data_IF_395633204493
#
_entry.id   IF_395633204493
#
_cell.length_a   1.000
_cell.length_b   1.000
_cell.length_c   1.000
_cell.angle_alpha   90.00
_cell.angle_beta   90.00
_cell.angle_gamma   90.00
#
_symmetry.space_group_name_H-M   'P 1'
#
loop_
_entity.id
_entity.type
_entity.pdbx_description
1 polymer ?
#
# COMPACT_ATOMS: atom_id res chain seq x y z
N UNK A 1 -0.70 -18.23 33.02
CA UNK A 1 -0.40 -18.26 32.10
C UNK A 1 -1.17 -18.08 30.76
N UNK A 2 -1.53 -16.75 30.37
CA UNK A 2 -2.10 -16.65 29.37
C UNK A 2 -1.28 -17.07 28.28
N UNK A 3 -1.70 -17.68 27.23
CA UNK A 3 -1.25 -17.84 25.71
C UNK A 3 -1.87 -16.98 25.03
N UNK A 4 -1.50 -16.03 25.07
CA UNK A 4 -1.96 -14.46 24.19
C UNK A 4 -2.50 -14.93 22.55
N UNK A 5 -3.60 -14.81 22.45
CA UNK A 5 -4.66 -15.44 21.04
C UNK A 5 -4.10 -14.56 20.58
N UNK A 6 -2.86 -14.93 19.41
CA UNK A 6 -2.53 -14.08 17.92
C UNK A 6 -3.26 -14.69 17.25
N UNK A 7 -4.28 -13.48 17.46
CA UNK A 7 -4.53 -13.41 15.94
C UNK A 7 -4.08 -13.68 14.55
N UNK A 8 -4.45 -14.94 13.75
CA UNK A 8 -3.77 -14.98 12.37
C UNK A 8 -4.03 -13.95 12.35
N UNK A 9 -2.15 -14.41 11.23
CA UNK A 9 -2.33 -12.87 10.36
C UNK A 9 -2.87 -12.68 9.10
N UNK A 10 -3.25 -11.48 9.16
CA UNK A 10 -4.42 -10.83 7.73
C UNK A 10 -3.60 -11.05 6.16
N UNK A 11 -2.26 -10.01 6.48
CA UNK A 11 -1.27 -10.76 5.16
C UNK A 11 -0.18 -11.56 5.97
N UNK A 12 0.09 -12.69 5.33
CA UNK A 12 0.91 -13.79 5.86
C UNK A 12 2.16 -13.97 4.65
N UNK A 13 3.77 -13.14 4.27
CA UNK A 13 4.29 -13.71 3.38
C UNK A 13 5.31 -14.62 3.97
N UNK A 14 5.69 -15.76 3.72
CA UNK A 14 6.35 -16.81 4.41
C UNK A 14 7.56 -17.05 3.36
N UNK A 15 9.09 -17.03 4.00
CA UNK A 15 10.45 -17.79 3.00
C UNK A 15 10.26 -17.42 1.57
N UNK A 16 9.67 -15.97 1.49
CA UNK A 16 9.95 -15.51 -0.20
C UNK A 16 11.29 -15.12 -0.99
N UNK A 17 11.66 -16.07 -1.10
CA UNK A 17 12.84 -15.25 -2.36
C UNK A 17 12.79 -15.14 -3.51
N UNK A 18 13.76 -14.04 -4.36
CA UNK A 18 13.60 -14.22 -5.86
C UNK A 18 14.98 -13.77 -6.09
N UNK A 19 15.35 -14.43 -7.26
CA UNK A 19 16.83 -13.90 -8.23
C UNK A 19 16.48 -13.25 -9.27
N UNK A 20 17.41 -12.04 -9.77
CA UNK A 20 17.47 -11.61 -11.18
C UNK A 20 19.21 -11.86 -11.33
N UNK A 21 19.46 -12.50 -12.15
CA UNK A 21 20.53 -13.00 -13.43
C UNK A 21 21.81 -13.30 -12.48
N UNK A 22 21.38 -14.07 -11.30
CA UNK A 22 22.18 -14.79 -9.89
C UNK A 22 22.42 -13.42 -9.13
N UNK A 23 21.87 -12.61 -8.95
CA UNK A 23 21.48 -11.89 -7.45
C UNK A 23 20.37 -12.22 -7.03
N UNK A 24 20.41 -12.68 -6.10
CA UNK A 24 19.73 -13.11 -4.59
C UNK A 24 18.70 -11.61 -4.26
N UNK A 25 18.21 -10.87 -4.74
CA UNK A 25 17.46 -9.88 -4.34
C UNK A 25 16.89 -10.02 -3.36
N UNK A 26 16.06 -10.39 -3.02
CA UNK A 26 14.92 -11.44 -1.64
C UNK A 26 15.76 -12.80 -1.71
N UNK A 27 15.84 -12.92 -0.34
CA UNK A 27 16.78 -14.41 0.59
C UNK A 27 15.71 -14.49 1.41
N UNK A 28 14.80 -15.52 1.75
CA UNK A 28 14.24 -16.15 2.45
C UNK A 28 12.75 -15.28 3.25
N UNK A 29 12.71 -14.03 2.88
CA UNK A 29 12.17 -13.76 3.39
C UNK A 29 10.70 -13.14 4.00
N UNK A 30 10.39 -13.36 5.33
CA UNK A 30 9.01 -13.36 5.83
C UNK A 30 8.69 -12.40 6.56
N UNK A 31 7.16 -11.18 6.11
CA UNK A 31 6.56 -10.83 6.83
C UNK A 31 5.00 -11.09 7.36
N UNK A 32 4.78 -10.75 8.42
CA UNK A 32 3.15 -11.25 8.74
C UNK A 32 2.37 -10.33 9.46
N UNK A 33 1.44 -9.64 8.89
CA UNK A 33 0.44 -8.17 9.46
C UNK A 33 -0.59 -8.74 9.90
N UNK A 34 -0.80 -8.35 11.50
CA UNK A 34 -2.41 -8.63 12.66
C UNK A 34 -3.34 -7.71 11.27
N UNK A 35 -4.36 -8.03 11.78
CA UNK A 35 -5.50 -7.03 11.14
C UNK A 35 -5.84 -5.51 11.69
N UNK A 36 -5.42 -4.37 11.06
CA UNK A 36 -5.18 -3.20 11.71
C UNK A 36 -3.79 -2.79 12.28
N UNK A 37 -3.12 -3.43 11.81
CA UNK A 37 -1.71 -3.41 11.79
C UNK A 37 -1.30 -2.36 10.75
N UNK A 38 -0.43 -0.99 11.12
CA UNK A 38 0.88 -0.19 10.96
C UNK A 38 2.21 -0.79 10.87
N UNK A 39 2.84 -1.40 9.72
CA UNK A 39 4.27 -1.61 9.76
C UNK A 39 5.16 -1.31 9.12
N UNK A 40 5.84 -0.44 9.16
CA UNK A 40 7.23 -0.17 8.53
C UNK A 40 8.18 -1.24 8.08
N UNK A 41 8.65 -1.02 6.46
CA UNK A 41 9.30 -2.06 5.77
C UNK A 41 10.79 -0.95 5.55
N UNK A 42 11.64 -0.77 6.37
CA UNK A 42 12.96 0.22 6.17
C UNK A 42 14.02 -0.98 5.70
N UNK A 43 15.11 0.19 5.52
CA UNK A 43 16.58 -0.48 5.23
C UNK A 43 17.16 0.41 3.61
N UNK A 44 18.71 0.32 3.74
CA UNK A 44 19.24 0.77 2.88
C UNK A 44 19.33 0.35 1.30
N UNK A 45 19.67 1.50 0.73
CA UNK A 45 19.01 0.90 -1.06
C UNK A 45 19.84 -0.13 -1.15
N UNK A 46 19.00 -0.71 -2.29
CA UNK A 46 19.50 -2.26 -2.50
C UNK A 46 19.04 -3.26 -1.48
N UNK A 47 18.16 -2.81 -0.35
CA UNK A 47 18.23 -4.28 0.44
C UNK A 47 17.26 -4.95 0.04
N UNK A 48 16.28 -4.70 -1.06
CA UNK A 48 15.36 -5.72 -1.76
C UNK A 48 13.76 -5.05 -1.26
N UNK A 49 13.43 -3.83 -0.23
CA UNK A 49 11.99 -3.79 -0.20
C UNK A 49 11.23 -3.52 -1.59
N UNK A 50 11.58 -2.92 -2.60
CA UNK A 50 11.10 -2.94 -3.55
C UNK A 50 10.19 -3.89 -4.36
N UNK A 51 11.72 -5.02 -4.36
CA UNK A 51 11.47 -6.35 -4.73
C UNK A 51 10.58 -6.91 -4.02
N UNK A 52 10.46 -6.89 -3.00
CA UNK A 52 9.73 -7.41 -1.54
C UNK A 52 7.98 -7.17 -1.85
N UNK A 53 8.17 -5.81 -1.80
CA UNK A 53 6.50 -5.45 -2.59
C UNK A 53 6.30 -5.71 -3.65
N UNK A 54 6.63 -5.98 -4.74
CA UNK A 54 6.47 -6.29 -6.22
C UNK A 54 6.03 -7.81 -6.06
N UNK A 55 6.82 -8.37 -4.52
CA UNK A 55 6.45 -10.00 -4.52
C UNK A 55 4.69 -10.20 -4.26
N UNK A 56 4.77 -9.32 -2.71
CA UNK A 56 3.43 -9.03 -2.20
C UNK A 56 2.41 -8.63 -3.26
N UNK A 57 2.72 -7.16 -4.00
CA UNK A 57 1.82 -7.05 -4.85
C UNK A 57 1.47 -7.78 -5.71
N UNK A 58 2.15 -9.10 -6.21
CA UNK A 58 1.88 -9.88 -7.58
C UNK A 58 2.35 -9.32 -8.91
N UNK A 59 2.91 -8.27 -9.19
CA UNK A 59 3.55 -7.26 -10.13
C UNK A 59 5.06 -8.31 -10.17
N UNK A 60 5.74 -9.13 -9.38
CA UNK A 60 6.62 -10.49 -9.81
C UNK A 60 5.94 -11.55 -9.36
N UNK A 61 6.96 -12.31 -9.82
CA UNK A 61 6.28 -14.13 -8.88
C UNK A 61 7.45 -14.39 -8.16
N UNK A 62 7.32 -14.86 -7.03
CA UNK A 62 8.63 -15.61 -6.37
C UNK A 62 9.03 -16.07 -6.79
N UNK A 63 10.02 -17.00 -6.51
CA UNK A 63 11.09 -18.27 -6.92
C UNK A 63 10.98 -18.99 -5.50
N UNK A 64 10.45 -19.24 -4.62
CA UNK A 64 9.93 -20.07 -3.48
C UNK A 64 9.11 -18.94 -2.39
N UNK A 65 8.81 -19.59 -1.48
CA UNK A 65 7.98 -19.38 -0.75
C UNK A 65 6.50 -19.23 -0.51
N UNK A 66 5.47 -18.47 -0.22
CA UNK A 66 4.14 -18.11 -0.14
C UNK A 66 3.34 -16.92 0.43
N UNK A 67 2.40 -16.92 -0.45
CA UNK A 67 1.86 -15.42 0.02
C UNK A 67 0.25 -15.45 0.39
N UNK A 68 -0.19 -15.18 1.74
CA UNK A 68 -2.02 -15.39 1.84
C UNK A 68 -2.30 -14.29 2.28
N UNK A 69 -4.02 -13.98 1.79
CA UNK A 69 -4.27 -12.81 2.59
C UNK A 69 -5.70 -13.88 3.39
N UNK A 70 -5.60 -13.45 4.74
CA UNK A 70 -7.00 -14.44 5.27
C UNK A 70 -6.62 -15.97 5.22
N UNK A 71 -7.59 -16.83 4.52
CA UNK A 71 -8.02 -17.44 3.57
C UNK A 71 -7.43 -17.86 2.14
N UNK A 72 -7.27 -16.92 2.14
CA UNK A 72 -6.81 -16.39 0.02
C UNK A 72 -5.32 -17.31 0.36
N UNK A 73 -4.69 -18.00 -0.82
CA UNK A 73 -3.72 -17.82 -1.45
C UNK A 73 -3.44 -17.29 -2.34
N UNK A 74 -2.05 -16.29 -2.27
CA UNK A 74 -2.02 -15.41 -3.63
C UNK A 74 -0.97 -15.49 -4.66
N UNK A 75 0.28 -16.58 -4.14
CA UNK A 75 1.06 -16.76 -4.61
C UNK A 75 1.30 -16.82 -5.98
N UNK A 76 0.34 -17.51 -6.73
CA UNK A 76 0.43 -17.43 -8.11
C UNK A 76 -0.67 -16.68 -8.67
N UNK A 77 -0.81 -15.76 -7.82
CA UNK A 77 -2.16 -15.16 -8.48
C UNK A 77 -1.82 -13.35 -9.03
N UNK A 78 -1.84 -13.17 -10.06
CA UNK A 78 -1.42 -11.92 -10.21
C UNK A 78 -2.21 -10.65 -9.59
N UNK A 79 -1.45 -8.97 -10.03
CA UNK A 79 -2.22 -8.14 -9.20
C UNK A 79 -3.49 -7.75 -9.22
N UNK A 80 -4.09 -7.47 -10.66
CA UNK A 80 -5.60 -7.60 -10.37
C UNK A 80 -6.50 -8.31 -9.63
N UNK A 81 -6.19 -9.67 -9.55
CA UNK A 81 -6.67 -10.92 -8.64
C UNK A 81 -6.47 -10.53 -7.16
N UNK A 82 -5.15 -10.00 -6.64
CA UNK A 82 -5.11 -9.61 -5.58
C UNK A 82 -5.46 -8.09 -5.05
N UNK A 83 -5.73 -7.66 -5.91
CA UNK A 83 -6.93 -5.94 -5.26
C UNK A 83 -8.05 -6.53 -5.35
N UNK A 84 -8.68 -7.66 -6.62
CA UNK A 84 -10.05 -7.61 -6.09
C UNK A 84 -9.90 -8.87 -5.16
N UNK A 85 -9.21 -9.37 -4.57
CA UNK A 85 -9.00 -10.45 -2.67
C UNK A 85 -8.96 -9.69 -1.65
N UNK A 86 -8.96 -7.93 -2.09
CA UNK A 86 -8.38 -6.99 -1.40
C UNK A 86 -7.36 -6.42 -1.20
N UNK A 87 -6.41 -6.64 -1.58
CA UNK A 87 -4.65 -6.13 -1.65
C UNK A 87 -4.64 -5.05 -1.75
N UNK A 88 -4.75 -3.68 -1.79
CA UNK A 88 -4.61 -2.62 -2.65
C UNK A 88 -2.84 -1.96 -2.65
N UNK A 89 -2.63 -1.25 -3.52
CA UNK A 89 -1.43 -1.12 -3.67
C UNK A 89 -1.50 0.46 -4.09
N UNK A 90 -0.42 1.25 -3.61
CA UNK A 90 -0.22 2.74 -4.00
C UNK A 90 1.12 2.28 -5.04
N UNK A 91 1.63 3.68 -6.31
CA UNK A 91 2.48 3.36 -6.68
C UNK A 91 4.02 4.41 -6.29
N UNK A 92 5.27 4.60 -6.09
CA UNK A 92 6.20 5.10 -5.83
C UNK A 92 6.25 6.69 -6.57
N UNK A 93 5.54 6.79 -7.97
CA UNK A 93 5.38 7.93 -8.91
C UNK A 93 3.71 7.36 -9.21
N UNK A 94 2.90 8.20 -8.77
CA UNK A 94 1.67 8.40 -9.04
C UNK A 94 1.93 8.68 -10.80
N UNK A 95 0.66 8.12 -11.32
CA UNK A 95 0.42 8.35 -12.86
C UNK A 95 -1.08 8.18 -13.13
N UNK A 96 -1.60 9.73 -12.69
CA UNK A 96 -3.23 9.69 -12.52
C UNK A 96 -3.50 9.70 -14.33
N UNK A 97 -4.95 9.81 -14.99
CA UNK A 97 -5.18 10.24 -16.31
C UNK A 97 -5.49 12.08 -16.21
N UNK A 98 -4.19 11.99 -16.97
CA UNK A 98 -4.12 13.81 -16.22
C UNK A 98 -5.24 14.52 -17.21
N UNK A 99 -5.73 14.26 -18.33
CA UNK A 99 -6.97 14.49 -18.81
C UNK A 99 -8.47 14.21 -18.05
N UNK A 100 -8.61 13.39 -17.31
CA UNK A 100 -9.65 13.04 -16.33
C UNK A 100 -9.52 14.17 -15.21
N UNK A 101 -10.37 14.63 -14.55
CA UNK A 101 -10.82 15.17 -13.33
C UNK A 101 -10.68 14.16 -12.38
N UNK A 102 -9.98 14.85 -11.45
CA UNK A 102 -10.13 14.20 -10.07
C UNK A 102 -10.93 13.27 -9.39
N UNK A 103 -11.99 13.36 -9.40
CA UNK A 103 -13.45 12.58 -9.78
C UNK A 103 -13.46 11.46 -10.55
N UNK A 104 -13.16 11.71 -11.86
CA UNK A 104 -13.19 10.44 -12.51
C UNK A 104 -11.96 9.34 -12.46
N UNK A 105 -10.73 10.11 -11.89
CA UNK A 105 -9.37 9.11 -11.57
C UNK A 105 -9.95 8.37 -10.52
N UNK A 106 -10.51 8.53 -9.28
CA UNK A 106 -11.15 7.83 -8.34
C UNK A 106 -11.98 6.72 -9.00
N UNK A 107 -13.43 7.31 -9.92
CA UNK A 107 -13.94 6.00 -10.09
C UNK A 107 -13.62 5.78 -11.17
N UNK A 108 -12.57 5.26 -11.99
CA UNK A 108 -11.88 4.41 -12.96
C UNK A 108 -11.44 3.41 -12.01
N UNK A 109 -11.20 3.18 -10.58
CA UNK A 109 -11.00 2.36 -9.72
C UNK A 109 -11.84 1.44 -9.32
N UNK A 110 -13.21 2.07 -9.71
CA UNK A 110 -14.22 1.29 -8.81
C UNK A 110 -14.38 -0.30 -9.32
N UNK A 111 -14.61 -1.60 -8.74
CA UNK A 111 -14.43 -2.89 -9.59
C UNK A 111 -15.81 -3.34 -9.59
N UNK A 112 -16.25 -4.62 -10.10
CA UNK A 112 -16.87 -5.27 -10.17
C UNK A 112 -18.47 -4.17 -10.95
N UNK A 113 -18.55 -3.50 -11.77
CA UNK A 113 -19.83 -2.80 -12.21
C UNK A 113 -20.64 -3.36 -13.10
N UNK A 114 -21.55 -3.34 -12.44
CA UNK A 114 -22.25 -3.96 -13.48
C UNK A 114 -22.75 -3.58 -14.87
N UNK A 115 -22.40 -2.38 -15.32
CA UNK A 115 -21.97 -1.94 -16.37
C UNK A 115 -21.40 -2.27 -17.60
N UNK A 116 -19.71 -3.08 -16.97
CA UNK A 116 -19.36 -4.19 -17.56
C UNK A 116 -19.49 -4.89 -18.42
N UNK A 117 -20.51 -5.47 -18.23
CA UNK A 117 -21.33 -6.53 -18.76
C UNK A 117 -21.93 -6.19 -20.09
N UNK A 118 -22.06 -6.66 -20.90
CA UNK A 118 -22.89 -5.93 -21.88
C UNK A 118 -24.04 -6.65 -22.63
N UNK A 119 -24.76 -7.40 -21.71
CA UNK A 119 -25.92 -7.90 -21.59
C UNK A 119 -26.49 -7.39 -20.52
N UNK A 120 -26.34 -6.90 -19.37
CA UNK A 120 -26.74 -5.89 -18.03
C UNK A 120 -26.75 -4.26 -18.57
N UNK A 121 -26.14 -4.01 -20.09
CA UNK A 121 -26.69 -2.93 -20.27
C UNK A 121 -27.55 -2.69 -21.09
N UNK A 122 -28.08 -3.81 -21.75
CA UNK A 122 -29.30 -3.90 -22.07
C UNK A 122 -30.30 -3.71 -21.46
N UNK A 123 -30.41 -4.33 -20.10
CA UNK A 123 -31.73 -4.62 -19.01
C UNK A 123 -31.43 -4.06 -18.00
N UNK A 124 -30.58 -3.41 -17.72
CA UNK A 124 -30.57 -3.17 -16.10
C UNK A 124 -30.30 -1.27 -15.38
N UNK A 125 -30.12 -0.86 -16.70
CA UNK A 125 -30.52 0.62 -16.63
C UNK A 125 -30.28 1.16 -15.38
N UNK A 126 -31.44 1.03 -14.55
CA UNK A 126 -31.75 1.54 -13.27
C UNK A 126 -30.82 1.35 -12.40
N UNK A 127 -30.60 -0.03 -12.56
CA UNK A 127 -29.63 -0.42 -11.55
C UNK A 127 -28.30 0.02 -11.86
N UNK A 128 -27.58 0.09 -12.87
CA UNK A 128 -26.44 0.73 -13.41
C UNK A 128 -26.57 2.19 -12.65
N UNK A 129 -27.25 3.00 -13.38
CA UNK A 129 -27.60 4.44 -12.76
C UNK A 129 -27.47 4.58 -10.60
N UNK A 130 -28.35 3.43 -10.63
CA UNK A 130 -28.16 3.52 -8.59
C UNK A 130 -26.55 2.98 -8.32
N UNK A 131 -26.18 2.10 -8.86
CA UNK A 131 -24.35 1.87 -8.78
C UNK A 131 -23.48 3.10 -8.99
N UNK A 132 -23.95 3.78 -10.34
CA UNK A 132 -23.16 4.81 -10.86
C UNK A 132 -23.24 5.79 -9.94
N UNK A 133 -24.63 6.65 -9.15
CA UNK A 133 -24.61 7.25 -7.98
C UNK A 133 -23.96 7.11 -6.15
N UNK A 134 -24.24 5.69 -6.48
CA UNK A 134 -23.27 5.40 -5.04
C UNK A 134 -21.87 5.75 -4.87
N UNK A 135 -21.40 5.53 -6.21
CA UNK A 135 -20.27 5.05 -6.46
C UNK A 135 -19.30 6.86 -6.50
N UNK A 136 -20.28 7.19 -7.35
CA UNK A 136 -19.70 8.87 -7.11
C UNK A 136 -19.74 9.17 -5.69
N UNK A 137 -21.20 9.25 -4.75
CA UNK A 137 -21.18 9.92 -3.60
C UNK A 137 -19.94 9.10 -2.68
N UNK A 138 -19.37 7.75 -2.74
CA UNK A 138 -18.57 7.02 -2.04
C UNK A 138 -17.19 7.98 -2.62
N UNK A 139 -17.03 8.17 -4.11
CA UNK A 139 -15.61 8.81 -4.05
C UNK A 139 -15.52 10.32 -3.59
N UNK A 140 -16.52 11.00 -3.51
CA UNK A 140 -16.58 11.88 -3.18
C UNK A 140 -16.83 12.54 -1.68
N UNK A 141 -17.09 11.31 -0.54
CA UNK A 141 -16.70 11.40 0.61
C UNK A 141 -14.99 10.49 1.11
N UNK A 142 -14.42 9.92 -0.04
CA UNK A 142 -13.03 9.61 -0.17
C UNK A 142 -12.18 10.93 -0.53
N UNK A 143 -12.66 11.69 -1.54
CA UNK A 143 -12.04 12.80 -1.76
C UNK A 143 -12.37 14.01 -0.55
N UNK A 144 -12.88 14.27 -0.25
CA UNK A 144 -13.50 15.21 1.04
C UNK A 144 -12.62 14.65 2.73
N UNK A 145 -12.23 13.53 2.84
CA UNK A 145 -11.64 13.07 3.50
C UNK A 145 -10.23 12.96 3.48
N UNK A 146 -9.94 13.48 1.96
CA UNK A 146 -8.44 13.46 1.66
C UNK A 146 -7.92 14.72 1.43
N UNK A 147 -9.24 15.90 1.51
CA UNK A 147 -9.00 17.28 1.15
C UNK A 147 -9.00 17.84 0.08
N UNK A 148 -9.14 16.81 -1.25
CA UNK A 148 -9.30 16.77 -2.40
C UNK A 148 -11.12 17.23 -3.24
N UNK A 149 -11.76 17.49 -2.21
CA UNK A 149 -13.01 17.80 -2.40
C UNK A 149 -12.74 19.05 -3.17
N UNK A 150 -12.16 20.11 -3.31
CA UNK A 150 -12.50 21.98 -4.19
C UNK A 150 -11.69 21.08 -5.43
N UNK A 151 -10.93 20.23 -5.79
CA UNK A 151 -10.52 19.91 -6.63
C UNK A 151 -11.43 18.95 -7.82
N UNK A 152 -12.37 18.09 -7.03
CA UNK A 152 -13.06 16.95 -7.71
C UNK A 152 -12.87 16.98 -9.33
N UNK A 153 -13.18 18.31 -9.36
CA UNK A 153 -13.71 18.94 -11.01
C UNK A 153 -12.90 19.28 -12.27
N UNK A 154 -11.46 19.29 -11.30
CA UNK A 154 -10.35 19.51 -11.85
C UNK A 154 -9.82 18.77 -12.98
N UNK A 155 -8.95 19.38 -13.92
CA UNK A 155 -8.11 17.85 -14.07
C UNK A 155 -7.29 17.58 -13.30
N UNK A 156 -6.70 16.53 -13.31
CA UNK A 156 -5.62 15.73 -12.23
C UNK A 156 -4.22 16.18 -12.76
N UNK A 157 -3.96 16.24 -14.22
CA UNK A 157 -2.73 17.17 -14.08
C UNK A 157 -2.29 18.32 -13.85
N UNK A 158 -3.42 19.65 -13.34
CA UNK A 158 -3.28 20.62 -12.61
C UNK A 158 -2.48 20.30 -10.83
N UNK A 159 -2.75 18.77 -10.72
CA UNK A 159 -2.24 18.38 -9.01
C UNK A 159 -0.64 18.88 -8.85
N UNK A 160 -0.43 19.50 -7.75
CA UNK A 160 0.71 19.09 -7.32
C UNK A 160 1.66 17.53 -7.06
N UNK A 161 2.35 17.24 -6.69
CA UNK A 161 3.26 16.11 -6.11
C UNK A 161 2.54 15.81 -5.17
N UNK A 162 2.38 15.91 -4.08
CA UNK A 162 1.56 15.81 -2.58
C UNK A 162 0.14 15.30 -3.06
N UNK A 163 -0.40 16.21 -3.89
CA UNK A 163 -1.63 15.79 -4.03
C UNK A 163 -2.42 14.92 -4.81
N UNK A 164 -0.88 14.60 -5.66
CA UNK A 164 -0.91 13.44 -6.71
C UNK A 164 -1.49 11.88 -5.96
N UNK A 165 -0.46 12.28 -4.84
CA UNK A 165 0.08 10.89 -4.03
C UNK A 165 -1.00 11.19 -3.08
N UNK A 166 -1.84 11.88 -2.75
CA UNK A 166 -3.25 11.69 -2.04
C UNK A 166 -4.70 10.56 -2.71
N UNK A 167 -4.57 11.65 -4.20
CA UNK A 167 -5.35 11.19 -5.12
C UNK A 167 -5.23 9.56 -5.53
N UNK A 168 -3.92 9.03 -5.26
CA UNK A 168 -3.50 7.65 -5.47
C UNK A 168 -3.96 6.68 -4.28
N UNK A 169 -4.13 7.59 -3.41
CA UNK A 169 -4.71 6.87 -2.10
C UNK A 169 -6.22 6.83 -2.16
N UNK A 170 -6.85 7.78 -2.27
CA UNK A 170 -7.90 7.92 -3.27
C UNK A 170 -8.54 6.64 -4.09
N UNK A 171 -8.07 6.34 -5.00
CA UNK A 171 -7.87 5.05 -5.70
C UNK A 171 -7.89 4.23 -5.40
N UNK A 172 -7.04 3.89 -4.62
CA UNK A 172 -6.99 2.49 -3.78
C UNK A 172 -8.17 2.40 -2.49
N UNK A 173 -8.19 3.42 -1.96
CA UNK A 173 -9.58 3.46 -0.86
C UNK A 173 -10.85 2.91 -1.57
N UNK A 174 -10.99 3.46 -2.82
CA UNK A 174 -12.47 3.17 -3.14
C UNK A 174 -12.33 1.96 -3.67
N UNK A 175 -11.73 0.80 -3.33
CA UNK A 175 -11.79 -0.72 -4.11
C UNK A 175 -12.11 -1.06 -2.83
N UNK A 176 -12.38 -0.65 -1.64
CA UNK A 176 -12.26 -1.85 -0.18
C UNK A 176 -11.41 -2.21 0.08
N UNK A 177 -10.40 -1.90 0.16
CA UNK A 177 -9.13 -3.11 0.27
C UNK A 177 -9.49 -3.59 2.02
N UNK A 178 -8.84 -4.83 2.31
CA UNK A 178 -8.61 -5.40 3.72
C UNK A 178 -6.83 -4.51 3.61
N UNK A 179 -5.97 -4.91 2.95
CA UNK A 179 -4.58 -4.20 3.58
C UNK A 179 -4.33 -3.13 2.35
N UNK A 180 -3.63 -2.37 2.72
CA UNK A 180 -2.84 -1.45 1.84
C UNK A 180 -1.37 -1.51 1.92
N UNK A 181 -0.73 -1.59 0.56
CA UNK A 181 1.09 -1.38 0.60
C UNK A 181 1.06 -0.38 0.35
N UNK A 182 1.50 0.82 1.15
CA UNK A 182 2.08 2.35 0.72
C UNK A 182 3.48 2.08 0.20
N UNK A 183 4.10 2.82 -0.66
CA UNK A 183 4.99 2.52 -1.34
C UNK A 183 5.84 4.06 -1.52
N UNK A 184 6.45 4.98 -0.77
CA UNK A 184 6.76 5.76 -0.35
C UNK A 184 5.72 7.11 -0.35
N UNK A 185 4.95 7.02 0.50
CA UNK A 185 4.05 8.33 0.57
C UNK A 185 4.65 9.69 0.67
N UNK A 186 5.67 9.87 1.41
CA UNK A 186 6.28 10.96 1.58
C UNK A 186 7.76 11.46 0.36
N UNK A 187 7.55 10.39 -0.79
CA UNK A 187 8.62 11.06 -1.33
C UNK A 187 8.37 12.27 -2.39
N UNK A 188 9.40 13.19 -2.39
CA UNK A 188 8.50 14.69 -2.93
C UNK A 188 7.67 15.50 -2.75
N UNK A 189 6.81 15.40 -1.61
CA UNK A 189 6.22 16.23 -0.39
C UNK A 189 6.77 17.11 -0.21
N UNK A 190 6.05 18.43 -0.09
CA UNK A 190 6.25 19.54 0.81
C UNK A 190 5.76 19.18 2.54
N UNK A 191 6.65 19.46 3.49
CA UNK A 191 6.56 19.94 5.05
C UNK A 191 5.01 19.52 5.12
N UNK A 192 4.16 20.81 4.67
CA UNK A 192 2.23 20.97 5.16
C UNK A 192 1.91 19.94 4.65
N UNK A 193 2.17 19.25 3.88
CA UNK A 193 1.17 18.06 3.05
C UNK A 193 1.67 17.33 3.21
N UNK A 194 3.04 16.74 3.99
CA UNK A 194 2.88 15.41 4.44
C UNK A 194 2.65 15.25 5.95
N UNK A 195 2.38 16.45 6.43
CA UNK A 195 1.83 16.26 7.64
C UNK A 195 0.31 15.85 7.55
N UNK A 196 -0.16 16.57 6.16
CA UNK A 196 -1.78 15.71 5.76
C UNK A 196 -1.57 14.61 5.82
N UNK A 197 -0.99 14.13 4.82
CA UNK A 197 -0.63 12.72 4.58
C UNK A 197 -0.29 11.71 5.92
N UNK A 198 0.19 12.03 6.78
CA UNK A 198 0.39 11.30 7.44
C UNK A 198 -0.81 10.84 9.01
N UNK A 199 -1.53 12.30 8.51
CA UNK A 199 -2.32 12.48 9.46
C UNK A 199 -3.73 11.57 8.70
N UNK A 200 -3.69 11.17 7.71
CA UNK A 200 -4.64 10.76 6.88
C UNK A 200 -4.26 9.31 6.60
N UNK A 201 -3.08 8.61 6.67
CA UNK A 201 -2.80 7.44 7.02
C UNK A 201 -3.00 7.24 8.46
N UNK A 202 -2.93 7.42 9.39
CA UNK A 202 -3.10 7.51 10.96
C UNK A 202 -4.19 7.14 10.71
N UNK A 203 -5.90 7.88 10.64
CA UNK A 203 -6.86 7.92 10.43
C UNK A 203 -7.45 6.25 9.89
N UNK A 204 -6.87 6.21 8.73
CA UNK A 204 -6.89 4.79 7.97
C UNK A 204 -6.95 4.24 8.61
N UNK A 205 -6.02 4.09 9.39
CA UNK A 205 -5.44 2.90 9.94
C UNK A 205 -6.39 2.90 11.36
N UNK A 206 -6.36 4.02 11.73
CA UNK A 206 -7.47 3.80 13.44
C UNK A 206 -9.05 3.55 12.60
N UNK A 207 -9.39 3.66 12.00
CA UNK A 207 -10.10 2.99 11.26
C UNK A 207 -10.63 1.34 10.91
N UNK A 208 -8.92 0.61 11.22
CA UNK A 208 -9.13 -0.94 10.98
C UNK A 208 -8.73 -1.26 10.18
N UNK A 209 -7.62 -0.11 9.22
CA UNK A 209 -7.08 -0.46 7.98
C UNK A 209 -5.78 -1.22 8.21
N UNK A 210 -5.31 -2.90 7.54
CA UNK A 210 -4.36 -2.77 8.03
C UNK A 210 -3.09 -2.13 6.63
N UNK A 211 -1.74 -1.94 6.66
CA UNK A 211 -1.33 -1.09 6.24
C UNK A 211 0.19 -1.81 6.27
N UNK A 212 1.12 -1.65 4.97
CA UNK A 212 2.33 -1.91 5.20
C UNK A 212 2.76 -0.82 4.22
N UNK A 213 4.07 -0.02 4.87
CA UNK A 213 4.47 1.04 4.56
C UNK A 213 5.96 0.72 4.25
N UNK A 214 6.09 1.42 2.78
CA UNK A 214 7.80 1.22 2.77
C UNK A 214 8.22 2.91 3.10
N UNK A 215 9.05 3.05 3.63
CA UNK A 215 10.00 4.44 4.06
C UNK A 215 10.91 5.02 4.08
N UNK A 216 11.45 5.80 3.96
CA UNK A 216 13.12 6.65 4.08
C UNK A 216 12.92 7.52 5.24
N UNK A 217 11.48 8.08 5.85
CA UNK A 217 11.43 9.34 6.37
C UNK A 217 11.08 8.98 7.81
N UNK A 218 12.17 8.72 8.81
CA UNK A 218 12.27 8.21 9.61
C UNK A 218 11.26 8.85 11.08
N UNK A 219 11.05 10.49 10.95
CA UNK A 219 9.97 10.84 11.56
C UNK A 219 8.20 10.41 10.99
N UNK A 220 7.92 9.72 9.70
CA UNK A 220 6.96 9.43 9.10
C UNK A 220 7.03 7.96 10.18
N UNK A 221 8.11 7.31 10.12
CA UNK A 221 7.92 6.15 10.58
C UNK A 221 7.58 5.62 11.92
N UNK A 222 7.92 6.97 12.77
CA UNK A 222 7.82 7.32 14.25
C UNK A 222 6.46 7.34 15.00
N UNK A 223 5.98 8.14 13.67
CA UNK A 223 4.88 8.58 14.13
C UNK A 223 3.15 7.77 13.87
N UNK A 224 3.51 6.57 12.84
CA UNK A 224 2.97 5.87 12.18
C UNK A 224 3.06 4.50 12.75
N UNK A 225 4.06 3.80 12.84
CA UNK A 225 4.45 2.41 13.04
C UNK A 225 4.53 2.48 14.57
N UNK A 226 3.71 1.14 14.80
CA UNK A 226 4.05 0.44 16.13
C UNK A 226 5.44 -0.87 16.04
N UNK A 227 5.17 -1.24 14.64
CA UNK A 227 6.34 -2.29 14.32
C UNK A 227 7.08 -1.95 13.11
N UNK A 228 8.76 -1.73 13.21
CA UNK A 228 9.59 -1.93 12.01
C UNK A 228 9.85 -3.25 11.80
N UNK A 229 10.15 -3.83 10.42
CA UNK A 229 11.08 -4.52 9.94
C UNK A 229 11.98 -4.14 9.00
N UNK A 230 13.36 -3.92 9.31
CA UNK A 230 14.33 -3.82 8.42
C UNK A 230 14.99 -5.10 7.53
N UNK A 231 15.27 -4.66 6.40
CA UNK A 231 15.79 -5.65 5.24
C UNK A 231 17.15 -4.83 5.43
N UNK A 232 18.09 -6.12 4.71
CA UNK A 232 19.61 -5.77 4.44
C UNK A 232 19.62 -6.96 3.48
N UNK A 233 20.53 -6.60 2.31
CA UNK A 233 21.14 -7.98 1.39
C UNK A 233 19.81 -8.73 1.27
N UNK A 234 18.74 -8.40 0.98
CA UNK A 234 17.26 -9.23 0.57
C UNK A 234 17.27 -9.87 1.68
N UNK A 235 17.55 -9.80 3.02
CA UNK A 235 17.14 -10.65 4.40
C UNK A 235 16.41 -10.09 5.23
N UNK A 236 15.56 -10.42 6.39
CA UNK A 236 15.47 -9.63 7.74
C UNK A 236 16.75 -9.39 8.36
N UNK A 237 17.08 -8.31 9.02
CA UNK A 237 17.99 -7.78 9.88
C UNK A 237 17.86 -7.57 11.11
N UNK A 238 16.49 -6.69 11.38
CA UNK A 238 15.96 -6.50 12.33
C UNK A 238 14.77 -6.34 12.56
N UNK A 239 13.67 -6.41 13.58
CA UNK A 239 12.27 -6.33 13.62
C UNK A 239 12.04 -6.10 15.36
N UNK A 240 10.86 -4.67 15.19
CA UNK A 240 11.07 -3.98 16.68
C UNK A 240 10.13 -2.67 16.38
N UNK A 241 10.31 -1.97 17.53
CA UNK A 241 10.06 -0.77 17.85
C UNK A 241 10.38 0.28 16.79
N UNK A 242 9.88 1.49 16.56
CA UNK A 242 10.47 2.35 15.64
C UNK A 242 12.02 2.81 16.37
N UNK A 243 12.00 2.93 17.94
CA UNK A 243 12.81 3.51 19.27
C UNK A 243 14.09 2.79 18.94
N UNK A 244 13.71 1.19 18.96
CA UNK A 244 14.46 0.31 19.49
C UNK A 244 15.45 -0.02 18.25
N UNK A 245 14.89 -0.17 17.26
CA UNK A 245 15.68 -0.20 15.87
C UNK A 245 16.33 1.17 15.58
N UNK A 246 15.87 2.31 15.78
CA UNK A 246 17.28 3.60 15.46
C UNK A 246 18.58 2.75 16.65
N UNK A 247 18.73 2.38 17.57
CA UNK A 247 19.40 2.54 18.64
C UNK A 247 20.30 1.24 18.29
N UNK A 248 19.55 0.25 17.62
CA UNK A 248 20.24 -0.98 16.80
C UNK A 248 21.29 -0.81 16.06
N UNK A 249 22.55 -1.02 16.39
CA UNK A 249 23.78 -1.25 16.04
C UNK A 249 24.33 -2.15 14.76
N UNK A 250 23.27 -3.16 13.90
CA UNK A 250 23.67 -3.79 12.91
C UNK A 250 22.61 -3.17 11.85
N UNK A 251 21.80 -2.30 12.72
CA UNK A 251 20.56 -1.53 11.69
C UNK A 251 21.50 -0.13 11.01
N UNK A 252 22.51 0.37 12.39
CA UNK A 252 23.03 1.73 12.19
C UNK A 252 24.14 1.74 11.30
N UNK A 253 25.12 0.24 11.16
CA UNK A 253 25.80 -0.56 10.28
C UNK A 253 25.34 -0.05 9.07
N UNK A 254 24.41 -0.92 9.03
CA UNK A 254 23.81 -1.18 7.42
C UNK A 254 23.81 -0.01 6.93
N UNK A 255 22.87 0.81 7.15
CA UNK A 255 22.98 2.13 6.87
C UNK A 255 24.68 3.32 6.45
N UNK A 256 25.54 2.96 7.44
CA UNK A 256 26.83 3.87 7.11
C UNK A 256 27.52 2.98 5.95
N UNK A 257 26.99 1.50 5.79
CA UNK A 257 27.98 1.14 5.19
C UNK A 257 27.86 1.47 3.83
N UNK A 258 27.05 1.39 2.83
CA UNK A 258 26.05 2.12 1.94
C UNK A 258 26.57 3.43 1.77
N UNK A 259 27.30 3.83 2.66
CA UNK A 259 28.54 5.43 2.31
C UNK A 259 29.96 5.52 1.94
N UNK A 260 30.06 4.17 1.53
CA UNK A 260 31.54 3.90 1.35
C UNK A 260 31.59 3.29 0.02
#
# INVERSE_FOLDING_TARGET
>A
MNETDAKSPLLDARNLAKSFAGLRAVDGMSIALAPGELTGLIGPNGAGKTTLFNLIAGSLRPDSGSIRLGATELTAIGPERRLRAGLGRTFQIPRPFGEMTVLENVLTAVQNQTGERMLANLFAFSRIAAEERQSVEKARAILDFLSLSRLENEPARILSGGQRKLLELARVMITDPKVILLDEPAAGVNPALLDLIIDRIAEINRRGMTILLIEHNMEMIQRLCARVVVMAQGKLLAEGAPADIARDADVVGAYLGDAA
#
